data_IF_662278755103
#
_entry.id   IF_662278755103
#
_cell.length_a   1.000
_cell.length_b   1.000
_cell.length_c   1.000
_cell.angle_alpha   90.00
_cell.angle_beta   90.00
_cell.angle_gamma   90.00
#
_symmetry.space_group_name_H-M   'P 1'
#
loop_
_entity.id
_entity.type
_entity.pdbx_description
1 polymer ?
#
# COMPACT_ATOMS: atom_id res chain seq x y z
N UNK A 1 -20.05 18.70 6.06
CA UNK A 1 -18.85 18.92 5.26
C UNK A 1 -18.72 19.03 3.80
N UNK A 2 -19.74 18.34 2.89
CA UNK A 2 -19.78 18.60 1.41
C UNK A 2 -20.52 19.67 1.08
N UNK A 3 -21.71 20.11 2.30
CA UNK A 3 -22.68 21.62 2.00
C UNK A 3 -21.03 23.10 2.44
N UNK A 4 -20.45 22.83 3.21
CA UNK A 4 -19.49 23.74 3.66
C UNK A 4 -18.69 23.87 2.23
N UNK A 5 -18.25 23.25 1.49
CA UNK A 5 -17.29 22.85 0.07
C UNK A 5 -18.12 23.60 -0.83
N UNK A 6 -19.26 22.90 -1.29
CA UNK A 6 -19.82 22.79 -2.42
C UNK A 6 -21.02 24.26 -2.60
N UNK A 7 -21.65 24.80 -1.23
CA UNK A 7 -22.20 25.64 -1.39
C UNK A 7 -21.31 27.09 -1.57
N UNK A 8 -20.22 27.00 -1.42
CA UNK A 8 -19.03 28.36 -1.96
C UNK A 8 -18.33 28.26 -2.94
N UNK A 9 -18.71 27.25 -3.90
CA UNK A 9 -18.42 26.93 -5.12
C UNK A 9 -19.13 27.52 -6.55
N UNK A 10 -18.87 28.47 -7.12
CA UNK A 10 -19.84 29.11 -7.78
C UNK A 10 -19.98 28.28 -9.03
N UNK A 11 -18.80 27.21 -9.35
CA UNK A 11 -18.99 26.05 -10.44
C UNK A 11 -19.85 24.87 -10.23
N UNK A 12 -19.83 24.13 -9.04
CA UNK A 12 -20.65 23.19 -8.66
C UNK A 12 -21.66 23.30 -7.69
N UNK A 13 -21.58 24.73 -7.27
CA UNK A 13 -23.42 24.54 -6.05
C UNK A 13 -24.28 24.45 -6.82
N UNK A 14 -24.60 24.66 -8.56
CA UNK A 14 -25.69 24.28 -8.90
C UNK A 14 -26.01 22.46 -9.36
N UNK A 15 -25.15 21.90 -9.60
CA UNK A 15 -24.88 20.28 -9.51
C UNK A 15 -25.02 19.88 -8.29
N UNK A 16 -24.62 20.28 -7.30
CA UNK A 16 -24.87 19.91 -5.70
C UNK A 16 -26.26 20.04 -5.48
N UNK A 17 -26.92 21.32 -6.00
CA UNK A 17 -28.61 21.23 -5.43
C UNK A 17 -29.24 20.25 -5.93
N UNK A 18 -28.35 19.95 -7.37
CA UNK A 18 -29.68 18.60 -7.83
C UNK A 18 -28.98 17.33 -7.09
N UNK A 19 -27.95 17.34 -6.76
CA UNK A 19 -27.58 15.56 -5.84
C UNK A 19 -26.56 15.89 -5.33
N UNK A 20 -27.10 16.47 -3.67
CA UNK A 20 -26.54 16.35 -2.43
C UNK A 20 -25.50 15.15 -2.41
N UNK A 21 -26.01 14.22 -2.26
CA UNK A 21 -25.49 12.97 -1.99
C UNK A 21 -24.53 11.85 -3.00
N UNK A 22 -24.42 12.35 -3.90
CA UNK A 22 -23.22 12.12 -4.56
C UNK A 22 -22.27 12.83 -4.08
N UNK A 23 -21.98 14.12 -4.23
CA UNK A 23 -21.15 14.99 -4.14
C UNK A 23 -20.46 14.46 -2.53
N UNK A 24 -21.65 14.43 -1.27
CA UNK A 24 -21.30 13.77 -0.15
C UNK A 24 -20.32 12.68 -0.61
N UNK A 25 -21.38 11.27 -1.20
CA UNK A 25 -20.22 9.86 -1.51
C UNK A 25 -18.62 10.18 -1.70
N UNK A 26 -18.63 11.20 -2.90
CA UNK A 26 -17.51 11.47 -3.69
C UNK A 26 -16.26 12.26 -2.50
N UNK A 27 -16.88 13.11 -1.64
CA UNK A 27 -15.84 13.44 -0.33
C UNK A 27 -15.34 12.49 0.33
N UNK A 28 -16.68 11.70 0.72
CA UNK A 28 -16.32 10.39 1.90
C UNK A 28 -15.27 9.77 1.36
N UNK A 29 -15.21 9.31 -0.30
CA UNK A 29 -14.72 8.50 -0.52
C UNK A 29 -13.14 8.83 -1.00
N UNK A 30 -12.98 10.22 -1.40
CA UNK A 30 -11.71 10.64 -1.61
C UNK A 30 -11.00 11.31 -0.16
N UNK A 31 -11.58 11.15 0.79
CA UNK A 31 -11.04 11.58 2.54
C UNK A 31 -10.69 9.79 2.46
N UNK A 32 -11.29 9.25 2.45
CA UNK A 32 -10.60 7.61 3.19
C UNK A 32 -9.59 7.22 1.85
N UNK A 33 -9.14 7.70 0.34
CA UNK A 33 -8.42 7.34 -0.20
C UNK A 33 -6.58 8.58 0.55
N UNK A 34 -7.25 9.20 0.47
CA UNK A 34 -6.26 10.39 1.40
C UNK A 34 -5.41 10.17 2.63
N UNK A 35 -6.41 9.12 3.64
CA UNK A 35 -6.06 8.44 4.50
C UNK A 35 -5.22 7.31 4.26
N UNK A 36 -5.80 6.46 3.67
CA UNK A 36 -5.16 5.75 2.79
C UNK A 36 -3.56 5.62 2.35
N UNK A 37 -3.42 6.58 1.88
CA UNK A 37 -2.19 7.17 1.16
C UNK A 37 -0.85 7.77 2.03
N UNK A 38 -1.37 8.06 3.34
CA UNK A 38 -1.03 8.78 4.40
C UNK A 38 -0.52 7.81 5.16
N UNK A 39 -1.69 6.52 5.75
CA UNK A 39 -1.00 5.58 6.72
C UNK A 39 0.21 4.57 5.62
N UNK A 40 -0.04 5.07 4.71
CA UNK A 40 0.88 4.14 3.63
C UNK A 40 2.29 4.53 3.53
N UNK A 41 2.65 6.47 3.62
CA UNK A 41 3.50 7.23 3.65
C UNK A 41 4.17 6.56 5.41
N UNK A 42 3.09 6.65 6.27
CA UNK A 42 3.34 6.74 7.81
C UNK A 42 3.85 5.07 7.91
N UNK A 43 3.43 4.52 7.33
CA UNK A 43 4.43 2.81 7.36
C UNK A 43 5.82 2.65 6.76
N UNK A 44 5.80 3.68 5.48
CA UNK A 44 7.61 4.17 5.16
C UNK A 44 7.92 5.19 5.65
N UNK A 45 7.64 5.41 6.55
CA UNK A 45 8.47 5.85 8.04
C UNK A 45 8.49 4.97 8.88
N UNK A 46 7.57 4.42 9.59
CA UNK A 46 8.12 3.42 10.46
C UNK A 46 8.98 2.25 10.02
N UNK A 47 9.03 1.68 8.87
CA UNK A 47 10.10 0.95 8.23
C UNK A 47 11.83 0.96 8.79
N UNK A 48 11.33 2.90 9.10
CA UNK A 48 12.95 3.20 8.65
C UNK A 48 13.58 3.48 10.10
N UNK A 49 12.59 2.63 11.10
CA UNK A 49 13.20 2.65 12.42
C UNK A 49 12.93 3.84 13.17
N UNK A 50 13.20 4.54 12.48
CA UNK A 50 12.68 6.33 13.00
C UNK A 50 11.20 6.76 13.81
N UNK A 51 11.22 6.54 14.97
CA UNK A 51 9.64 7.36 15.37
C UNK A 51 9.62 8.07 14.85
N UNK A 52 8.09 8.19 14.70
CA UNK A 52 7.29 9.76 14.10
C UNK A 52 7.55 11.26 14.28
N UNK A 53 8.81 11.18 14.87
CA UNK A 53 8.96 12.49 15.48
C UNK A 53 9.66 13.65 14.44
N UNK A 54 9.37 14.71 13.29
CA UNK A 54 9.66 14.79 12.49
C UNK A 54 10.80 16.19 13.26
N UNK A 55 10.97 16.64 14.22
CA UNK A 55 11.90 17.59 14.86
C UNK A 55 13.36 16.12 15.11
N UNK A 56 13.24 14.98 14.72
CA UNK A 56 14.39 13.77 15.39
C UNK A 56 14.51 13.77 13.53
N UNK A 57 14.06 13.85 12.74
CA UNK A 57 14.26 13.71 11.26
C UNK A 57 15.56 14.15 10.89
N UNK A 58 16.71 13.50 10.99
CA UNK A 58 18.05 14.29 10.70
C UNK A 58 18.78 13.72 9.05
N UNK A 59 19.50 13.99 8.38
CA UNK A 59 20.23 12.70 7.24
C UNK A 59 18.79 12.45 6.33
N UNK A 60 18.98 10.82 6.37
CA UNK A 60 18.22 10.52 4.50
C UNK A 60 16.75 10.46 5.07
N UNK A 61 16.13 10.25 6.32
CA UNK A 61 14.59 10.50 6.26
C UNK A 61 13.79 12.04 6.30
N UNK A 62 15.25 12.90 6.06
CA UNK A 62 14.68 14.19 5.54
C UNK A 62 14.40 14.27 4.09
N UNK A 63 15.12 13.53 3.57
CA UNK A 63 14.96 13.42 2.13
C UNK A 63 13.98 12.63 1.83
N UNK A 64 13.51 11.84 2.66
CA UNK A 64 12.46 11.04 2.77
C UNK A 64 11.12 11.71 2.49
N UNK A 65 10.94 12.43 3.72
CA UNK A 65 9.60 13.62 3.74
C UNK A 65 9.24 13.88 2.69
N UNK A 66 10.57 15.00 1.87
CA UNK A 66 10.26 15.40 1.29
C UNK A 66 10.16 14.83 -0.11
N UNK A 67 10.78 14.02 -0.45
CA UNK A 67 9.95 13.00 -1.54
C UNK A 67 8.10 13.04 -1.27
N UNK A 68 8.01 12.86 0.21
CA UNK A 68 5.87 12.97 0.08
C UNK A 68 5.57 14.21 0.21
N UNK A 69 6.54 15.26 0.01
CA UNK A 69 5.92 16.51 0.17
C UNK A 69 5.89 16.61 -1.90
N UNK A 70 7.10 16.38 -2.37
CA UNK A 70 6.51 16.53 -4.04
C UNK A 70 5.59 15.41 -4.45
N UNK A 71 5.60 14.73 -3.91
CA UNK A 71 3.96 13.63 -4.42
C UNK A 71 2.71 14.34 -3.77
N UNK A 72 2.91 14.81 -2.48
CA UNK A 72 1.34 15.43 -1.65
C UNK A 72 1.64 16.87 -1.14
N UNK A 73 1.65 17.72 -2.11
CA UNK A 73 1.89 18.83 -1.57
C UNK A 73 1.24 19.06 -0.02
N UNK A 74 -0.07 18.71 0.29
CA UNK A 74 -0.12 19.02 1.57
C UNK A 74 -0.17 18.20 2.65
N UNK A 75 0.55 17.12 2.78
CA UNK A 75 1.40 16.58 3.74
C UNK A 75 1.45 17.19 4.71
N UNK A 76 1.64 18.52 4.89
CA UNK A 76 2.04 19.07 6.08
C UNK A 76 0.61 19.57 6.62
N UNK A 77 0.03 20.05 6.11
CA UNK A 77 -1.46 20.10 6.83
C UNK A 77 -2.12 19.09 7.13
N UNK A 78 -2.65 18.44 6.72
CA UNK A 78 -2.90 16.58 6.78
C UNK A 78 -2.44 15.78 7.98
N UNK A 79 -0.82 16.36 7.98
CA UNK A 79 -0.03 15.62 8.68
C UNK A 79 0.06 16.62 10.29
N UNK A 80 -0.13 17.51 10.26
CA UNK A 80 -0.50 18.29 11.58
C UNK A 80 -2.16 17.84 12.12
N UNK A 81 -3.10 17.84 11.01
CA UNK A 81 -4.15 17.45 11.92
C UNK A 81 -4.73 15.89 12.14
N UNK A 82 -3.77 14.95 11.47
CA UNK A 82 -4.27 14.05 11.92
C UNK A 82 -3.24 13.35 12.66
N UNK A 83 -1.95 14.18 13.33
CA UNK A 83 -1.16 13.93 15.07
C UNK A 83 -1.76 14.42 15.60
N UNK A 84 -3.17 15.27 15.68
CA UNK A 84 -3.40 15.75 16.83
C UNK A 84 -5.04 15.16 16.98
N UNK A 85 -4.90 13.81 16.52
CA UNK A 85 -5.97 12.90 16.88
C UNK A 85 -5.32 11.62 17.33
N UNK A 86 -5.58 11.57 18.94
CA UNK A 86 -5.36 10.37 19.35
C UNK A 86 -5.20 8.67 18.86
N UNK A 87 -6.54 8.51 18.68
CA UNK A 87 -7.23 7.82 18.00
C UNK A 87 -6.43 6.86 16.16
N UNK A 88 -5.53 8.02 15.55
CA UNK A 88 -4.94 7.91 14.81
C UNK A 88 -3.07 7.67 14.49
N UNK A 89 -2.73 8.14 15.94
CA UNK A 89 -1.64 7.18 16.37
C UNK A 89 -1.84 5.46 16.56
N UNK A 90 -1.59 4.64 15.53
CA UNK A 90 -1.45 3.36 15.98
C UNK A 90 -0.39 2.73 15.99
N UNK A 91 0.52 3.62 16.39
CA UNK A 91 1.48 3.29 17.46
C UNK A 91 0.44 3.29 18.85
N UNK A 92 -0.45 2.16 18.96
CA UNK A 92 -0.22 1.26 18.76
C UNK A 92 0.59 1.22 20.44
N UNK A 93 0.13 1.00 20.98
CA UNK A 93 0.88 0.64 22.68
C UNK A 93 1.42 -0.89 22.44
N UNK A 94 2.43 -0.77 21.63
CA UNK A 94 3.06 -2.13 21.42
C UNK A 94 4.68 -1.96 22.47
N UNK A 95 4.00 -1.51 23.19
CA UNK A 95 4.84 -2.09 24.46
C UNK A 95 4.48 -3.26 25.03
N UNK A 96 4.02 -4.27 23.77
CA UNK A 96 3.80 -5.83 23.96
C UNK A 96 4.73 -5.85 23.06
N UNK A 97 5.98 -6.13 23.55
CA UNK A 97 6.98 -7.13 23.07
C UNK A 97 6.39 -8.26 22.74
N UNK A 98 6.78 -8.92 21.38
CA UNK A 98 6.13 -10.33 21.01
C UNK A 98 6.73 -11.23 22.02
N UNK A 99 5.73 -11.69 23.34
CA UNK A 99 6.32 -12.58 24.04
C UNK A 99 6.01 -11.69 25.74
N UNK A 100 5.84 -10.99 25.65
CA UNK A 100 5.68 -10.14 27.04
C UNK A 100 4.11 -10.26 27.64
N UNK A 101 3.72 -11.05 28.61
CA UNK A 101 2.62 -11.40 29.39
C UNK A 101 1.93 -10.18 30.25
N UNK A 102 1.90 -9.52 29.97
CA UNK A 102 0.84 -8.18 30.47
C UNK A 102 -0.11 -8.41 31.39
N UNK A 103 0.13 -9.91 31.04
CA UNK A 103 -1.78 -10.28 32.17
C UNK A 103 -0.47 -10.89 33.81
N UNK A 104 0.39 -11.58 33.97
CA UNK A 104 1.18 -11.41 34.50
C UNK A 104 1.67 -10.76 35.48
N UNK A 105 2.13 -9.52 34.80
CA UNK A 105 2.78 -8.10 35.00
C UNK A 105 1.66 -7.40 35.55
N UNK A 106 0.34 -7.55 34.94
CA UNK A 106 -0.82 -6.57 35.75
C UNK A 106 -0.98 -7.47 37.12
N UNK A 107 -0.81 -8.85 37.56
CA UNK A 107 -1.54 -9.82 38.26
C UNK A 107 -0.60 -9.49 39.37
N UNK A 108 0.24 -9.19 39.05
CA UNK A 108 1.61 -9.14 40.47
C UNK A 108 1.11 -7.59 40.97
N UNK A 109 0.78 -6.40 39.92
CA UNK A 109 0.35 -5.28 40.82
C UNK A 109 -1.06 -5.36 41.60
N UNK A 110 -1.68 -6.39 41.35
CA UNK A 110 -3.09 -6.49 41.94
C UNK A 110 -2.86 -7.28 42.62
N UNK A 111 -1.75 -8.18 42.84
CA UNK A 111 -1.63 -8.51 44.18
C UNK A 111 -1.98 -8.40 45.29
N UNK A 112 -2.41 -9.02 46.32
CA UNK A 112 -2.99 -8.31 47.50
C UNK A 112 -1.63 -8.92 48.18
N UNK A 113 -0.87 -7.42 48.95
CA UNK A 113 0.54 -7.49 49.61
C UNK A 113 0.41 -9.37 50.25
N UNK A 114 1.45 -9.69 49.95
CA UNK A 114 1.58 -10.73 51.03
C UNK A 114 1.25 -10.36 52.32
N UNK A 115 0.88 -11.05 53.32
CA UNK A 115 1.10 -10.59 54.79
C UNK A 115 3.05 -11.63 54.71
N UNK A 116 3.67 -10.23 54.66
CA UNK A 116 4.64 -10.36 55.41
C UNK A 116 4.62 -10.48 56.78
N UNK A 117 4.89 -11.32 57.27
CA UNK A 117 4.41 -11.77 58.36
C UNK A 117 5.54 -10.67 59.13
N UNK A 118 4.99 -10.01 60.26
CA UNK A 118 5.47 -9.22 60.93
C UNK A 118 6.49 -9.55 61.78
N UNK A 119 7.91 -9.80 60.97
CA UNK A 119 9.14 -10.22 61.90
C UNK A 119 9.83 -8.93 62.52
N UNK A 120 9.21 -8.41 63.64
CA UNK A 120 9.83 -7.12 64.50
C UNK A 120 11.38 -7.31 64.20
N UNK A 121 12.11 -6.28 63.27
CA UNK A 121 13.16 -6.00 62.84
C UNK A 121 13.47 -4.97 63.68
N UNK A 122 14.79 -4.94 64.97
CA UNK A 122 15.13 -4.22 66.01
C UNK A 122 15.42 -2.76 64.83
N UNK A 123 14.82 -1.84 65.25
CA UNK A 123 15.17 -0.30 64.87
C UNK A 123 16.86 -0.41 64.51
N UNK A 124 17.86 0.00 63.52
CA UNK A 124 18.98 0.18 63.77
C UNK A 124 18.82 1.71 63.26
N UNK A 125 19.60 2.40 64.60
CA UNK A 125 19.75 4.27 64.70
C UNK A 125 20.53 4.02 63.42
N UNK A 126 20.26 5.68 63.23
CA UNK A 126 20.70 6.44 61.80
C UNK A 126 21.55 6.46 61.75
N UNK A 127 22.64 6.34 60.98
CA UNK A 127 23.80 6.78 61.10
C UNK A 127 23.80 7.72 60.03
N UNK A 128 23.53 9.25 60.06
CA UNK A 128 23.85 10.05 59.11
C UNK A 128 25.51 10.18 58.46
N UNK A 129 25.62 9.73 56.78
CA UNK A 129 26.65 10.40 56.47
C UNK A 129 26.15 10.77 54.99
N UNK A 130 26.28 12.18 54.67
CA UNK A 130 26.22 12.98 53.09
C UNK A 130 27.64 13.18 52.54
N UNK A 131 27.21 12.30 51.66
CA UNK A 131 28.18 12.27 50.73
C UNK A 131 27.82 12.43 49.14
N UNK A 132 28.02 13.96 48.55
CA UNK A 132 27.94 14.11 47.35
C UNK A 132 28.56 13.70 46.60
N UNK A 133 28.13 13.02 45.42
CA UNK A 133 29.44 12.55 44.44
C UNK A 133 29.05 12.66 42.84
N UNK A 134 29.68 14.18 42.67
CA UNK A 134 29.46 14.84 41.40
C UNK A 134 30.30 13.42 40.71
N UNK A 135 29.85 13.44 39.36
CA UNK A 135 30.76 12.42 38.46
C UNK A 135 29.80 13.41 36.86
N UNK A 136 30.64 14.12 36.40
CA UNK A 136 31.20 14.27 34.68
C UNK A 136 31.75 13.69 34.93
N UNK A 137 31.07 12.31 33.58
CA UNK A 137 31.60 12.03 32.82
C UNK A 137 31.53 11.76 31.41
N UNK A 138 32.49 12.90 30.56
CA UNK A 138 32.68 12.86 29.63
C UNK A 138 32.92 11.78 28.86
N UNK A 139 32.22 11.15 28.31
CA UNK A 139 32.34 10.08 26.85
C UNK A 139 31.93 10.15 25.56
N UNK A 140 32.91 10.39 24.99
CA UNK A 140 33.64 10.50 23.84
C UNK A 140 33.62 9.07 23.55
N UNK A 141 32.85 8.66 22.46
CA UNK A 141 32.46 7.42 22.03
C UNK A 141 32.31 7.61 20.44
N UNK A 142 33.65 7.31 19.69
CA UNK A 142 34.24 6.82 18.14
C UNK A 142 33.73 5.55 18.38
N UNK A 143 33.00 5.66 17.14
CA UNK A 143 32.47 4.34 16.81
C UNK A 143 32.29 4.05 15.67
N UNK A 144 33.25 3.58 15.07
CA UNK A 144 34.04 3.33 13.42
C UNK A 144 33.49 1.50 13.08
N UNK A 145 32.56 1.47 12.58
CA UNK A 145 32.30 -0.01 11.69
C UNK A 145 31.47 -0.66 12.67
N UNK A 146 30.35 -0.95 10.84
CA UNK A 146 30.31 -2.02 10.73
C UNK A 146 28.85 -2.18 9.45
N UNK A 147 29.90 -2.74 8.29
CA UNK A 147 29.12 -2.97 7.03
C UNK A 147 28.18 -4.46 7.46
N UNK A 148 26.80 -4.53 7.11
CA UNK A 148 25.71 -5.46 7.74
C UNK A 148 25.15 -5.69 6.21
N UNK A 149 25.72 -6.52 5.43
CA UNK A 149 25.34 -7.00 3.90
C UNK A 149 24.04 -8.33 4.68
N UNK A 150 22.48 -7.65 4.44
CA UNK A 150 21.84 -8.73 4.99
C UNK A 150 21.34 -9.33 3.48
N UNK A 151 21.84 -10.19 2.93
CA UNK A 151 21.06 -10.49 1.52
C UNK A 151 20.34 -11.91 1.89
N UNK A 152 19.19 -11.38 1.90
CA UNK A 152 18.05 -11.61 1.59
C UNK A 152 17.50 -12.89 1.35
N UNK A 153 18.20 -14.15 1.65
CA UNK A 153 17.95 -15.29 1.55
C UNK A 153 16.20 -15.85 1.42
N UNK A 154 15.57 -16.08 0.59
CA UNK A 154 14.21 -16.35 0.44
C UNK A 154 13.81 -18.19 0.90
N UNK A 155 12.97 -18.24 2.48
CA UNK A 155 13.04 -19.23 2.52
C UNK A 155 11.76 -19.87 2.22
N UNK A 156 11.17 -20.42 1.14
CA UNK A 156 9.62 -21.11 0.34
C UNK A 156 9.28 -22.18 1.45
N UNK A 157 8.34 -21.44 2.66
CA UNK A 157 7.41 -22.17 3.86
C UNK A 157 6.16 -23.02 2.44
N UNK A 158 6.99 -24.20 2.73
CA UNK A 158 6.30 -25.23 2.33
C UNK A 158 5.42 -25.74 3.53
N UNK A 159 3.63 -25.80 3.27
CA UNK A 159 2.45 -26.07 3.62
C UNK A 159 2.95 -27.31 3.80
N UNK A 160 2.91 -28.01 4.81
CA UNK A 160 2.69 -29.45 5.31
C UNK A 160 1.30 -29.95 5.78
N UNK A 161 0.40 -30.22 4.88
CA UNK A 161 -0.48 -30.83 5.06
C UNK A 161 -1.00 -32.11 6.35
N UNK A 162 -1.90 -31.72 6.92
CA UNK A 162 -2.37 -32.32 8.10
C UNK A 162 -3.31 -33.29 7.48
N UNK A 163 -3.24 -35.31 7.76
CA UNK A 163 -4.27 -35.58 7.39
C UNK A 163 -5.46 -35.86 8.55
N UNK A 164 -6.40 -35.92 7.39
CA UNK A 164 -8.13 -35.76 8.40
C UNK A 164 -7.77 -37.07 9.54
N UNK A 165 -8.80 -35.94 10.91
CA UNK A 165 -9.40 -37.05 12.11
C UNK A 165 -10.57 -37.88 11.57
N UNK A 166 -10.53 -38.78 11.59
CA UNK A 166 -11.91 -40.14 11.51
C UNK A 166 -12.80 -39.96 12.52
N UNK A 167 -14.02 -39.28 12.44
CA UNK A 167 -14.94 -38.88 13.26
C UNK A 167 -15.84 -40.24 13.07
N UNK A 168 -15.87 -41.30 14.66
CA UNK A 168 -16.26 -42.09 14.58
C UNK A 168 -17.68 -42.33 14.32
N UNK A 169 -18.68 -43.52 13.42
CA UNK A 169 -19.72 -43.70 13.47
C UNK A 169 -20.77 -44.34 14.18
N UNK A 170 -22.07 -42.91 14.50
CA UNK A 170 -22.67 -43.61 15.63
C UNK A 170 -24.18 -44.22 14.57
N UNK A 171 -24.42 -45.24 14.47
CA UNK A 171 -25.49 -46.15 13.64
C UNK A 171 -27.05 -45.41 14.58
N UNK A 172 -27.63 -44.46 13.95
CA UNK A 172 -29.23 -44.27 14.42
C UNK A 172 -30.15 -45.45 13.53
N UNK A 173 -31.26 -45.66 14.13
CA UNK A 173 -32.11 -47.00 13.83
C UNK A 173 -32.94 -46.10 12.71
N UNK A 174 -33.57 -46.76 11.86
CA UNK A 174 -34.44 -46.24 10.99
C UNK A 174 -35.86 -46.02 11.00
N UNK A 175 -36.00 -44.60 11.03
CA UNK A 175 -37.49 -44.16 11.78
C UNK A 175 -38.43 -43.88 9.92
N UNK A 176 -39.72 -44.81 10.18
CA UNK A 176 -40.79 -44.42 9.32
C UNK A 176 -40.84 -43.14 8.23
N UNK A 177 -41.06 -42.80 6.81
CA UNK A 177 -41.43 -42.11 6.12
C UNK A 177 -42.93 -41.57 6.10
N UNK A 178 -43.29 -40.26 6.61
CA UNK A 178 -44.50 -39.87 6.34
C UNK A 178 -44.44 -38.98 5.07
N UNK A 179 -44.90 -39.00 4.26
CA UNK A 179 -45.42 -38.54 3.04
C UNK A 179 -45.55 -37.25 3.33
N UNK A 180 -44.56 -35.88 3.51
CA UNK A 180 -44.94 -34.41 3.40
C UNK A 180 -44.71 -33.59 2.00
N UNK A 181 -45.41 -34.09 1.01
CA UNK A 181 -45.21 -33.08 -0.05
C UNK A 181 -45.82 -31.81 -0.42
N UNK A 182 -45.15 -31.00 -0.35
CA UNK A 182 -45.82 -29.61 -0.58
C UNK A 182 -45.17 -28.14 0.23
N UNK A 183 -43.62 -28.06 0.71
CA UNK A 183 -43.02 -26.72 1.37
C UNK A 183 -41.80 -26.78 1.11
N UNK A 184 -40.72 -27.81 0.19
CA UNK A 184 -39.70 -27.12 -0.09
C UNK A 184 -39.20 -26.28 -1.19
N UNK A 185 -40.42 -26.00 -2.02
CA UNK A 185 -40.19 -25.23 -3.01
C UNK A 185 -39.79 -23.39 -2.66
N UNK A 186 -39.95 -23.22 -1.46
CA UNK A 186 -39.72 -21.70 -0.95
C UNK A 186 -38.44 -21.51 -0.86
N UNK A 187 -37.79 -22.62 0.06
CA UNK A 187 -36.14 -22.18 0.32
C UNK A 187 -35.23 -22.32 -0.57
N UNK A 188 -35.72 -23.21 -1.43
CA UNK A 188 -34.32 -22.55 -3.13
C UNK A 188 -34.54 -21.59 -3.98
N UNK A 189 -35.87 -21.07 -3.85
CA UNK A 189 -35.73 -19.80 -4.32
C UNK A 189 -35.50 -18.86 -3.53
N UNK A 190 -35.49 -18.54 -2.41
CA UNK A 190 -34.39 -17.60 -1.76
C UNK A 190 -33.15 -17.91 -2.00
N UNK A 191 -32.40 -19.02 -1.52
CA UNK A 191 -31.06 -18.94 -2.04
C UNK A 191 -30.42 -19.02 -2.99
N UNK A 192 -31.86 -19.16 -4.40
CA UNK A 192 -30.77 -18.69 -5.68
C UNK A 192 -31.06 -17.07 -5.93
N UNK A 193 -32.34 -16.99 -5.16
CA UNK A 193 -31.70 -15.04 -5.22
C UNK A 193 -30.99 -14.31 -4.37
N UNK A 194 -30.43 -14.70 -3.12
CA UNK A 194 -28.52 -14.64 -2.29
C UNK A 194 -27.96 -14.70 -3.41
N UNK A 195 -27.97 -15.60 -4.27
CA UNK A 195 -26.67 -16.02 -4.99
C UNK A 195 -26.82 -14.91 -6.09
N UNK A 196 -27.74 -14.75 -6.86
CA UNK A 196 -28.05 -13.92 -7.99
C UNK A 196 -27.29 -12.45 -7.41
N UNK A 197 -27.29 -11.95 -6.13
CA UNK A 197 -27.32 -10.94 -5.32
C UNK A 197 -25.91 -10.81 -4.98
N UNK A 198 -25.58 -11.65 -4.57
CA UNK A 198 -23.89 -11.94 -4.37
C UNK A 198 -23.33 -11.93 -5.47
N UNK A 199 -23.37 -12.39 -6.77
CA UNK A 199 -22.70 -12.45 -7.93
C UNK A 199 -22.71 -10.77 -8.39
N UNK A 200 -24.12 -10.64 -8.06
CA UNK A 200 -24.10 -8.92 -9.43
C UNK A 200 -22.94 -8.21 -8.14
N UNK A 201 -22.71 -8.03 -6.93
CA UNK A 201 -21.93 -7.25 -5.99
C UNK A 201 -20.36 -7.95 -6.43
N UNK A 202 -20.13 -9.31 -6.56
CA UNK A 202 -19.09 -9.54 -7.12
C UNK A 202 -18.71 -8.68 -8.19
N UNK A 203 -19.07 -9.02 -9.15
CA UNK A 203 -19.04 -8.31 -10.65
C UNK A 203 -18.60 -7.16 -10.92
N UNK A 204 -19.53 -6.17 -9.67
CA UNK A 204 -19.20 -4.84 -9.31
C UNK A 204 -17.82 -4.33 -9.21
N UNK A 205 -17.04 -5.16 -8.25
CA UNK A 205 -16.12 -5.32 -7.70
C UNK A 205 -14.81 -5.66 -8.64
N UNK A 206 -15.27 -6.92 -9.22
CA UNK A 206 -14.32 -7.30 -10.26
C UNK A 206 -14.28 -6.77 -11.85
N UNK A 207 -14.87 -5.10 -12.00
CA UNK A 207 -15.38 -4.00 -12.99
C UNK A 207 -14.91 -3.14 -12.36
N UNK A 208 -14.29 -2.65 -11.15
CA UNK A 208 -13.52 -1.96 -10.23
C UNK A 208 -12.37 -1.83 -10.76
N UNK A 209 -12.02 -3.29 -10.13
CA UNK A 209 -10.53 -3.94 -10.01
C UNK A 209 -9.74 -3.55 -11.43
N UNK A 210 -10.71 -4.42 -12.69
CA UNK A 210 -9.71 -3.91 -14.25
C UNK A 210 -9.91 -2.51 -14.67
N UNK A 211 -11.14 -1.64 -14.24
CA UNK A 211 -10.58 -0.05 -14.13
C UNK A 211 -9.72 0.49 -13.81
N UNK A 212 -8.92 -0.25 -12.59
CA UNK A 212 -7.92 0.05 -11.85
C UNK A 212 -6.59 -0.21 -12.53
N UNK A 213 -6.18 -1.71 -12.88
CA UNK A 213 -5.59 -2.04 -13.44
C UNK A 213 -5.05 -1.12 -15.07
N UNK A 214 -6.10 -0.75 -15.61
CA UNK A 214 -5.99 -0.29 -16.75
C UNK A 214 -5.65 1.52 -16.38
N UNK A 215 -5.98 1.96 -15.64
CA UNK A 215 -4.93 3.25 -15.20
C UNK A 215 -3.94 3.08 -15.20
N UNK A 216 -3.59 1.60 -13.90
CA UNK A 216 -2.27 1.82 -13.70
C UNK A 216 -1.42 1.64 -14.97
N UNK A 217 -1.46 0.95 -16.25
CA UNK A 217 -0.87 0.87 -17.85
C UNK A 217 -1.30 1.76 -18.16
N UNK A 218 -2.26 3.05 -18.04
CA UNK A 218 -2.28 4.20 -18.75
C UNK A 218 -1.47 5.02 -17.85
N UNK A 219 -1.46 4.96 -16.71
CA UNK A 219 -0.15 5.52 -15.94
C UNK A 219 1.48 5.39 -16.56
N UNK A 220 1.70 3.75 -16.70
CA UNK A 220 2.70 3.60 -16.79
C UNK A 220 3.41 4.05 -18.04
N UNK A 221 1.98 4.11 -19.41
CA UNK A 221 2.48 3.99 -20.69
C UNK A 221 2.86 5.49 -20.64
N UNK A 222 2.09 6.37 -19.68
CA UNK A 222 2.46 8.07 -19.64
C UNK A 222 3.96 7.93 -19.30
N UNK A 223 4.64 7.66 -18.31
CA UNK A 223 5.71 7.78 -17.66
C UNK A 223 6.78 7.35 -19.11
N UNK A 224 6.80 6.26 -19.56
CA UNK A 224 7.27 5.74 -20.37
C UNK A 224 7.73 6.71 -21.48
N UNK A 225 6.29 7.87 -22.02
CA UNK A 225 6.48 8.26 -23.15
C UNK A 225 6.93 9.87 -22.66
N UNK A 226 6.99 10.16 -21.48
CA UNK A 226 7.34 11.53 -20.73
C UNK A 226 9.04 11.25 -20.69
N UNK A 227 9.38 9.98 -20.39
CA UNK A 227 11.04 9.50 -20.41
C UNK A 227 11.70 9.09 -21.46
N UNK A 228 10.94 9.23 -22.95
CA UNK A 228 11.40 8.95 -24.26
C UNK A 228 11.52 10.50 -24.51
N UNK A 229 10.50 11.15 -24.22
CA UNK A 229 10.69 12.41 -24.56
C UNK A 229 12.11 13.48 -24.22
N UNK A 230 12.25 13.05 -22.82
CA UNK A 230 13.41 13.68 -21.96
C UNK A 230 14.37 13.05 -22.72
N UNK A 231 14.69 12.26 -22.88
CA UNK A 231 15.63 11.27 -23.63
C UNK A 231 16.33 11.70 -25.24
N UNK A 232 14.81 11.81 -25.61
CA UNK A 232 15.74 12.75 -26.30
C UNK A 232 15.72 13.98 -26.94
N UNK A 233 15.71 14.79 -25.44
CA UNK A 233 15.72 16.25 -25.77
C UNK A 233 17.26 15.95 -24.83
N UNK A 234 17.53 15.06 -24.30
CA UNK A 234 19.09 15.34 -24.27
C UNK A 234 19.94 14.62 -25.20
N UNK A 235 19.34 13.60 -26.57
CA UNK A 235 20.48 13.62 -27.87
C UNK A 235 20.49 14.68 -28.12
N UNK A 236 19.42 15.46 -28.55
CA UNK A 236 19.60 16.96 -29.36
C UNK A 236 20.68 18.15 -28.87
N UNK A 237 20.50 18.26 -27.25
CA UNK A 237 21.35 18.82 -26.48
C UNK A 237 22.74 18.18 -26.89
N UNK A 238 23.04 16.62 -26.91
CA UNK A 238 24.32 16.62 -27.11
C UNK A 238 25.01 16.46 -28.95
N UNK A 239 23.67 16.57 -29.82
CA UNK A 239 24.38 16.55 -31.27
C UNK A 239 24.45 18.42 -31.59
N UNK A 240 23.85 19.14 -30.74
CA UNK A 240 24.13 20.56 -31.02
C UNK A 240 25.32 20.99 -30.02
N UNK A 241 25.83 20.35 -28.68
CA UNK A 241 27.25 20.51 -28.19
C UNK A 241 28.47 20.01 -29.09
N UNK A 242 28.16 18.99 -29.52
CA UNK A 242 29.12 18.48 -31.08
C UNK A 242 29.27 19.52 -32.16
N UNK A 243 28.40 20.17 -32.38
CA UNK A 243 28.89 21.19 -33.76
C UNK A 243 28.42 20.79 -34.86
N UNK A 244 27.43 19.36 -34.69
CA UNK A 244 27.11 19.18 -36.00
C UNK A 244 25.24 20.24 -35.95
N UNK A 245 25.55 21.51 -36.26
CA UNK A 245 24.08 22.05 -37.06
C UNK A 245 23.77 21.50 -37.88
N UNK A 246 22.24 21.13 -37.50
CA UNK A 246 21.51 20.26 -38.42
C UNK A 246 21.68 20.77 -40.25
N UNK A 247 22.03 21.99 -40.18
CA UNK A 247 22.55 22.68 -41.51
C UNK A 247 23.34 21.81 -42.10
N UNK A 248 24.85 21.12 -41.39
CA UNK A 248 25.74 20.10 -42.36
C UNK A 248 24.86 19.08 -42.74
N UNK A 249 23.35 18.61 -42.48
CA UNK A 249 22.75 17.35 -42.95
C UNK A 249 21.84 17.18 -44.14
N UNK A 250 21.83 18.73 -44.13
CA UNK A 250 20.69 18.81 -45.58
C UNK A 250 22.08 18.81 -46.74
N UNK A 251 22.89 19.01 -46.98
CA UNK A 251 23.67 19.16 -48.11
C UNK A 251 24.57 17.78 -48.57
N UNK A 252 23.91 16.65 -48.26
CA UNK A 252 24.48 15.40 -48.31
C UNK A 252 23.45 14.49 -49.23
N UNK A 253 22.02 14.75 -49.92
CA UNK A 253 21.66 14.08 -50.74
C UNK A 253 21.84 14.20 -52.22
N UNK A 254 22.21 13.40 -53.10
CA UNK A 254 22.33 14.05 -54.31
C UNK A 254 20.69 13.47 -54.86
N UNK A 255 20.27 14.55 -55.61
CA UNK A 255 18.92 14.19 -56.27
C UNK A 255 19.12 13.52 -57.04
N UNK A 256 18.90 12.62 -56.96
CA UNK A 256 18.29 10.92 -57.93
C UNK A 256 16.67 11.49 -58.55
N UNK A 257 16.47 11.61 -59.72
CA UNK A 257 15.33 12.13 -60.14
C UNK A 257 14.20 10.53 -59.91
N UNK A 258 13.77 9.94 -59.19
CA UNK A 258 12.58 9.05 -59.24
C UNK A 258 11.92 9.25 -59.83
N UNK A 259 11.55 9.09 -61.21
CA UNK A 259 9.95 9.01 -62.14
C UNK A 259 9.17 8.75 -61.26
N UNK A 260 8.20 9.90 -61.38
CA UNK A 260 6.77 9.25 -61.44
C UNK A 260 6.42 7.90 -62.20
N UNK A 261 5.83 7.08 -61.05
CA UNK A 261 5.14 6.00 -61.02
C UNK A 261 4.12 6.37 -60.68
N UNK A 262 2.81 6.69 -61.75
CA UNK A 262 1.41 6.91 -60.91
C UNK A 262 1.18 5.47 -61.06
N UNK A 263 0.81 5.22 -59.44
CA UNK A 263 0.22 4.19 -58.99
C UNK A 263 -1.35 3.84 -58.65
N UNK A 264 -2.17 3.32 -59.68
CA UNK A 264 -3.50 4.11 -58.74
C UNK A 264 -4.10 3.78 -57.86
N UNK A 265 -5.19 4.57 -57.54
CA UNK A 265 -6.29 4.08 -56.38
C UNK A 265 -7.06 2.83 -56.40
N UNK A 266 -6.51 2.03 -56.07
CA UNK A 266 -7.44 0.37 -55.72
C UNK A 266 -8.29 0.62 -54.40
N UNK A 267 -9.54 0.01 -54.51
CA UNK A 267 -10.60 -0.02 -53.63
C UNK A 267 -10.41 -1.07 -52.54
N UNK A 268 -10.75 -0.68 -51.22
CA UNK A 268 -11.08 -1.24 -50.09
C UNK A 268 -11.41 -2.32 -50.24
N UNK A 269 -10.25 -3.73 -49.65
CA UNK A 269 -10.51 -4.84 -49.39
C UNK A 269 -9.81 -5.15 -48.19
N UNK A 270 -11.11 -5.75 -47.43
CA UNK A 270 -11.63 -6.34 -46.03
C UNK A 270 -10.13 -7.00 -45.49
N UNK A 271 -9.66 -6.65 -44.17
CA UNK A 271 -8.74 -6.92 -43.75
C UNK A 271 -9.66 -8.24 -42.28
N UNK A 272 -9.02 -9.14 -42.96
CA UNK A 272 -9.66 -10.28 -42.27
C UNK A 272 -8.08 -10.56 -41.48
N UNK A 273 -8.55 -10.82 -39.99
CA UNK A 273 -7.44 -11.09 -39.01
C UNK A 273 -7.16 -12.41 -39.45
N UNK A 274 -6.05 -12.43 -39.37
CA UNK A 274 -5.49 -14.27 -39.14
C UNK A 274 -6.00 -15.02 -37.51
N UNK A 275 -5.71 -16.05 -37.30
CA UNK A 275 -6.49 -16.65 -36.07
C UNK A 275 -4.32 -17.27 -35.62
N UNK A 276 -4.60 -16.90 -34.22
CA UNK A 276 -3.94 -17.38 -33.28
C UNK A 276 -2.05 -18.39 -33.62
N UNK A 277 -1.20 -16.78 -33.30
CA UNK A 277 -0.13 -17.71 -33.19
C UNK A 277 0.24 -17.94 -32.11
N UNK A 278 0.18 -19.31 -31.16
CA UNK A 278 0.61 -19.59 -30.05
C UNK A 278 2.28 -19.45 -29.87
N UNK A 279 2.03 -18.45 -28.76
CA UNK A 279 3.58 -17.84 -28.41
C UNK A 279 4.26 -18.67 -27.45
N UNK A 280 5.04 -19.27 -27.88
CA UNK A 280 6.32 -20.64 -26.82
C UNK A 280 6.97 -19.77 -26.42
N UNK A 281 7.28 -20.02 -25.41
CA UNK A 281 8.17 -19.24 -23.95
C UNK A 281 9.30 -19.69 -24.84
N UNK A 282 10.73 -19.12 -24.45
CA UNK A 282 12.06 -19.40 -24.71
C UNK A 282 12.50 -20.34 -23.28
N UNK A 283 13.09 -21.73 -23.65
CA UNK A 283 13.58 -22.12 -22.52
C UNK A 283 14.94 -21.97 -22.29
N UNK A 284 14.70 -22.19 -20.45
CA UNK A 284 15.80 -21.62 -19.22
C UNK A 284 16.83 -22.67 -19.37
N UNK A 285 18.06 -22.17 -19.71
CA UNK A 285 19.73 -22.38 -19.91
C UNK A 285 19.67 -22.26 -18.42
N UNK A 286 20.32 -23.23 -17.57
CA UNK A 286 20.66 -23.03 -16.61
C UNK A 286 22.42 -22.47 -16.66
N UNK A 287 22.75 -21.51 -16.10
CA UNK A 287 24.53 -21.39 -16.21
C UNK A 287 24.85 -22.03 -14.76
N UNK A 288 26.49 -22.62 -15.44
CA UNK A 288 27.16 -23.52 -14.41
C UNK A 288 27.59 -22.53 -13.13
#
# INVERSE_FOLDING_TARGET
LADSIFAKDPVQSSAFKVNPTKFATAVKTHLRRLKADYQGFLKQLGKTGAGLDPSKLHGDLANLQDSFREQWPWWDDFHAFWRELPSYHTVGVASSEHGTDHAAAAADLYAPPSPEEDEDEPMKPDDVDNEVQDVDADAKGEGDGESSSYESKSTSTSTKSMPASSRSSTVQPPRKATNASGRDSSAAKAAAQKQARNHKKNAMVDKFNENWDNETVRLSQKRAMVHAEQMGRLENKKLKNKGLTAAALLQRTPVTPLHCACVSNQPNVGFTFPPGHAVVPPAFIPAL
#
